data_IF_142094284318
#
_entry.id   IF_142094284318
#
_cell.length_a   1.000
_cell.length_b   1.000
_cell.length_c   1.000
_cell.angle_alpha   90.00
_cell.angle_beta   90.00
_cell.angle_gamma   90.00
#
_symmetry.space_group_name_H-M   'P 1'
#
loop_
_entity.id
_entity.type
_entity.pdbx_description
1 polymer ?
#
# COMPACT_ATOMS: atom_id res chain seq x y z
N UNK A 1 11.45 -7.13 11.50
CA UNK A 1 11.77 -6.09 11.21
C UNK A 1 12.36 -6.15 10.18
N UNK A 2 12.45 -6.33 9.02
CA UNK A 2 13.09 -6.84 7.97
C UNK A 2 13.55 -4.87 7.32
N UNK A 3 14.95 -4.28 8.04
CA UNK A 3 15.05 -3.19 7.81
C UNK A 3 15.55 -3.49 5.97
N UNK A 4 14.39 -2.43 5.18
CA UNK A 4 14.82 -2.33 3.75
C UNK A 4 16.19 -1.31 3.96
N UNK A 5 17.11 -2.02 3.18
CA UNK A 5 18.20 -0.83 3.79
C UNK A 5 17.97 0.42 2.82
N UNK A 6 18.37 1.72 3.95
CA UNK A 6 18.36 3.22 2.81
C UNK A 6 17.17 3.69 2.53
N UNK A 7 16.17 3.40 2.57
CA UNK A 7 14.92 4.20 2.16
C UNK A 7 14.30 4.98 3.53
N UNK A 8 13.79 6.35 3.22
CA UNK A 8 12.86 6.93 4.14
C UNK A 8 12.05 6.77 3.96
N UNK A 9 11.11 7.60 4.70
CA UNK A 9 9.35 7.34 4.92
C UNK A 9 9.25 8.72 3.84
N UNK A 10 8.53 8.40 2.69
CA UNK A 10 8.09 9.74 1.62
C UNK A 10 6.40 9.42 2.24
N UNK A 11 5.84 10.82 2.83
CA UNK A 11 4.22 10.89 3.35
C UNK A 11 3.39 11.73 3.00
N UNK A 12 2.28 10.76 1.59
CA UNK A 12 0.94 11.85 1.35
C UNK A 12 0.05 11.67 2.11
N UNK A 13 -0.20 13.04 2.51
CA UNK A 13 -1.35 13.71 3.39
C UNK A 13 -2.79 13.90 2.31
N UNK A 14 -3.77 13.58 2.32
CA UNK A 14 -5.49 13.99 1.63
C UNK A 14 -5.69 14.77 2.85
N UNK A 15 -5.62 15.91 2.98
CA UNK A 15 -6.09 16.83 3.41
C UNK A 15 -7.36 18.09 3.34
N UNK A 16 -8.99 17.75 4.15
CA UNK A 16 -9.65 19.07 4.28
C UNK A 16 -9.37 19.61 5.03
N UNK A 17 -10.16 20.27 6.14
CA UNK A 17 -10.18 21.27 7.07
C UNK A 17 -9.20 20.81 8.14
N UNK A 18 -9.39 19.21 8.82
CA UNK A 18 -8.94 18.77 9.60
C UNK A 18 -7.24 18.88 9.79
N UNK A 19 -6.75 18.86 10.77
CA UNK A 19 -5.69 18.59 10.71
C UNK A 19 -4.78 17.77 12.14
N UNK A 20 -5.43 17.23 13.03
CA UNK A 20 -4.90 16.34 13.72
C UNK A 20 -4.58 14.77 13.49
N UNK A 21 -5.13 14.29 12.33
CA UNK A 21 -4.38 13.18 11.84
C UNK A 21 -3.10 13.46 10.98
N UNK A 22 -2.63 14.85 10.02
CA UNK A 22 -1.89 14.84 9.39
C UNK A 22 -0.52 15.17 10.96
N UNK A 23 -0.62 15.77 11.88
CA UNK A 23 0.48 15.88 12.99
C UNK A 23 0.52 14.09 13.52
N UNK A 24 -0.66 13.43 13.75
CA UNK A 24 -0.59 12.10 14.21
C UNK A 24 0.40 11.32 13.37
N UNK A 25 0.11 11.31 11.98
CA UNK A 25 0.58 10.73 10.90
C UNK A 25 2.52 10.93 11.00
N UNK A 26 2.77 12.20 10.85
CA UNK A 26 4.30 12.95 11.35
C UNK A 26 4.90 12.60 12.31
N UNK A 27 4.29 12.28 13.45
CA UNK A 27 4.63 11.87 14.47
C UNK A 27 4.92 10.44 14.57
N UNK A 28 4.08 9.20 14.03
CA UNK A 28 4.57 8.17 14.14
C UNK A 28 5.08 7.57 13.04
N UNK A 29 5.23 8.27 11.82
CA UNK A 29 6.47 7.52 10.67
C UNK A 29 7.71 8.74 10.48
N UNK A 30 8.03 9.37 11.29
CA UNK A 30 8.76 10.27 10.83
C UNK A 30 9.23 10.42 9.79
N UNK A 31 8.42 10.81 8.76
CA UNK A 31 9.29 11.29 7.19
C UNK A 31 10.06 11.76 6.75
N UNK A 32 10.70 11.66 5.92
CA UNK A 32 12.04 12.39 5.24
C UNK A 32 11.02 13.63 4.58
N UNK A 33 10.30 13.14 3.74
CA UNK A 33 9.45 14.23 2.67
C UNK A 33 8.05 13.99 3.07
N UNK A 34 7.15 14.94 3.37
CA UNK A 34 5.80 15.38 3.15
C UNK A 34 5.31 15.82 2.01
N UNK A 35 4.14 15.55 1.42
CA UNK A 35 3.68 16.18 0.33
C UNK A 35 1.74 16.05 1.08
N UNK A 36 1.18 17.28 0.68
CA UNK A 36 -0.22 17.43 0.95
C UNK A 36 -0.80 16.99 -0.11
N UNK A 37 -1.88 16.55 -0.70
CA UNK A 37 -3.20 16.47 -1.38
C UNK A 37 -4.71 16.97 -1.00
N UNK A 38 -4.87 17.97 -1.38
CA UNK A 38 -6.19 18.92 -1.02
C UNK A 38 -7.18 19.34 -2.26
N UNK A 39 -7.99 20.23 -2.17
CA UNK A 39 -8.35 21.12 -2.52
C UNK A 39 -7.90 22.22 -2.98
N UNK A 40 -8.54 22.84 -4.29
CA UNK A 40 -7.78 24.64 -4.31
C UNK A 40 -7.91 25.75 -2.85
N UNK A 41 -9.21 25.35 -2.54
CA UNK A 41 -9.41 26.27 -1.34
C UNK A 41 -8.98 26.01 -0.08
N UNK A 42 -7.97 25.21 -0.10
CA UNK A 42 -7.52 24.70 1.09
C UNK A 42 -6.01 25.09 0.70
N UNK A 43 -5.37 25.31 -0.34
CA UNK A 43 -4.11 25.01 -0.91
C UNK A 43 -2.89 26.15 0.19
N UNK A 44 -3.58 26.94 -0.09
CA UNK A 44 -2.62 27.93 1.03
C UNK A 44 -2.84 28.27 2.05
N UNK A 45 -3.46 27.46 3.00
CA UNK A 45 -3.67 27.30 4.19
C UNK A 45 -2.84 26.23 4.29
N UNK A 46 -2.97 25.25 3.72
CA UNK A 46 -1.58 24.00 4.27
C UNK A 46 -0.40 24.30 3.29
N UNK A 47 -0.25 24.82 2.07
CA UNK A 47 1.05 25.37 2.12
C UNK A 47 2.01 26.09 3.62
N UNK A 48 1.25 27.11 4.18
CA UNK A 48 2.30 27.95 5.39
C UNK A 48 2.20 26.67 6.66
N UNK A 49 0.85 25.56 6.51
CA UNK A 49 1.00 24.31 7.73
C UNK A 49 2.03 23.43 7.82
N UNK A 50 2.51 23.22 6.10
CA UNK A 50 3.44 22.70 5.67
C UNK A 50 4.80 23.13 6.24
N UNK A 51 4.82 24.19 5.79
CA UNK A 51 6.31 24.81 6.35
C UNK A 51 6.40 24.76 8.04
N UNK A 52 5.55 25.61 8.16
CA UNK A 52 5.77 25.51 10.12
C UNK A 52 5.82 23.48 10.55
N UNK A 53 4.94 23.28 10.04
CA UNK A 53 5.38 21.11 10.48
C UNK A 53 6.89 21.18 10.21
N UNK A 54 7.32 21.48 8.69
CA UNK A 54 8.76 20.76 8.61
C UNK A 54 10.05 21.59 9.14
N UNK A 55 9.73 22.58 10.04
CA UNK A 55 10.53 23.32 10.77
C UNK A 55 10.35 22.71 12.29
N UNK A 56 8.91 22.46 12.53
CA UNK A 56 8.95 21.89 13.76
C UNK A 56 9.04 20.48 14.12
N UNK A 57 9.05 19.54 12.94
CA UNK A 57 9.36 18.02 12.97
C UNK A 57 10.75 17.59 12.34
N UNK A 58 10.89 18.34 11.46
CA UNK A 58 12.59 17.99 11.14
C UNK A 58 12.71 17.52 9.50
N UNK A 59 10.97 17.63 8.97
CA UNK A 59 11.23 16.93 7.70
C UNK A 59 11.10 17.78 6.43
N UNK A 60 11.40 17.76 5.34
CA UNK A 60 11.53 18.32 3.85
C UNK A 60 10.34 18.12 3.52
N UNK A 61 9.79 19.72 3.13
CA UNK A 61 8.69 20.37 2.49
C UNK A 61 8.59 19.82 0.96
N UNK A 62 7.83 18.75 0.38
CA UNK A 62 7.65 18.42 -0.35
C UNK A 62 6.62 19.41 -1.22
N UNK A 63 5.76 19.20 -0.90
CA UNK A 63 5.23 20.38 -1.63
C UNK A 63 3.18 20.29 -0.90
N UNK A 64 2.29 21.12 -1.96
CA UNK A 64 1.15 21.09 -1.73
C UNK A 64 0.45 20.95 -2.86
N UNK A 65 -0.19 19.92 -3.56
CA UNK A 65 -0.82 19.48 -4.73
C UNK A 65 -2.33 19.93 -4.78
N UNK A 66 -2.79 20.37 -5.20
CA UNK A 66 -4.74 20.80 -5.24
C UNK A 66 -5.24 20.11 -6.25
N UNK A 67 -7.20 20.04 -6.25
CA UNK A 67 -7.71 19.95 -7.35
C UNK A 67 -8.77 20.98 -7.10
N UNK A 68 -8.88 21.31 -8.55
CA UNK A 68 -10.36 22.57 -8.59
C UNK A 68 -11.28 22.23 -7.64
N UNK A 69 -12.13 20.89 -8.66
CA UNK A 69 -13.12 21.03 -8.16
C UNK A 69 -13.06 19.13 -7.60
N UNK A 70 -13.30 18.62 -6.19
CA UNK A 70 -13.58 17.51 -5.76
C UNK A 70 -15.34 16.93 -6.09
N UNK A 71 -16.06 17.74 -6.60
CA UNK A 71 -17.49 17.06 -6.73
C UNK A 71 -17.89 16.79 -8.27
N UNK A 72 -16.54 16.84 -9.12
CA UNK A 72 -16.41 16.55 -10.80
C UNK A 72 -16.34 14.88 -10.62
N UNK A 73 -17.21 14.35 -11.65
CA UNK A 73 -16.83 13.05 -11.69
C UNK A 73 -15.47 12.32 -12.06
N UNK A 74 -14.67 13.53 -12.56
CA UNK A 74 -13.09 13.02 -12.46
C UNK A 74 -12.77 13.51 -11.76
N UNK A 75 -12.88 13.52 -10.76
CA UNK A 75 -12.07 14.48 -9.36
C UNK A 75 -11.25 13.18 -8.68
N UNK A 76 -11.90 12.01 -8.59
CA UNK A 76 -10.75 10.81 -8.23
C UNK A 76 -10.06 10.47 -8.88
N UNK A 77 -10.23 10.65 -10.53
CA UNK A 77 -8.52 10.45 -11.00
C UNK A 77 -7.54 11.67 -11.15
N UNK A 78 -7.97 12.72 -11.19
CA UNK A 78 -7.47 13.58 -11.33
C UNK A 78 -6.58 13.61 -9.99
N UNK A 79 -7.09 13.30 -8.33
CA UNK A 79 -6.55 13.27 -6.88
C UNK A 79 -5.54 12.24 -7.49
N UNK A 80 -5.88 11.24 -8.22
CA UNK A 80 -5.25 9.68 -8.43
C UNK A 80 -3.97 9.95 -9.35
N UNK A 81 -3.89 11.25 -10.31
CA UNK A 81 -2.78 11.87 -11.25
C UNK A 81 -2.21 12.34 -10.23
N UNK A 82 -2.71 13.14 -9.16
CA UNK A 82 -1.42 13.96 -8.53
C UNK A 82 -0.56 13.10 -7.43
N UNK A 83 -0.79 12.11 -7.03
CA UNK A 83 -0.49 11.28 -6.26
C UNK A 83 0.98 10.44 -7.03
N UNK A 84 0.42 10.18 -8.36
CA UNK A 84 1.42 9.71 -9.14
C UNK A 84 2.54 10.41 -9.55
N UNK A 85 1.89 11.89 -9.89
CA UNK A 85 2.85 13.12 -10.49
C UNK A 85 3.77 13.25 -9.38
N UNK A 86 3.54 12.87 -7.94
CA UNK A 86 4.55 13.58 -6.57
C UNK A 86 5.74 12.57 -6.82
N UNK A 87 5.21 11.16 -6.82
CA UNK A 87 6.20 10.36 -7.21
C UNK A 87 7.23 9.89 -8.47
N UNK A 88 7.20 10.48 -9.27
CA UNK A 88 7.41 10.52 -10.33
C UNK A 88 8.14 12.02 -10.27
N UNK A 89 8.01 13.15 -9.85
CA UNK A 89 8.88 14.02 -9.39
C UNK A 89 10.02 13.44 -8.44
N UNK A 90 9.41 12.61 -6.94
CA UNK A 90 10.64 12.42 -6.78
C UNK A 90 11.77 11.70 -6.99
N UNK A 91 11.44 10.57 -8.22
CA UNK A 91 12.49 9.85 -8.71
C UNK A 91 12.91 10.63 -9.85
N UNK A 92 12.42 11.71 -10.77
CA UNK A 92 13.44 12.50 -11.45
C UNK A 92 14.24 13.19 -10.74
N UNK A 93 14.21 13.85 -9.10
CA UNK A 93 14.68 15.09 -8.61
C UNK A 93 15.71 14.04 -7.94
N UNK A 94 15.32 12.97 -7.65
CA UNK A 94 16.77 12.46 -6.74
C UNK A 94 17.28 11.18 -7.27
N UNK A 95 16.91 10.68 -8.22
CA UNK A 95 17.29 9.14 -8.90
C UNK A 95 16.40 8.15 -8.43
N UNK A 96 16.62 7.01 -9.20
CA UNK A 96 16.15 5.58 -8.93
C UNK A 96 16.55 5.15 -7.79
N UNK A 97 17.59 5.36 -6.90
CA UNK A 97 18.41 4.91 -6.13
C UNK A 97 17.86 5.29 -5.05
N UNK A 98 17.13 6.35 -4.26
CA UNK A 98 16.56 6.35 -3.48
C UNK A 98 14.89 6.35 -3.57
N UNK A 99 14.52 5.05 -3.60
CA UNK A 99 13.51 4.94 -2.84
C UNK A 99 12.68 4.99 -1.82
N UNK A 100 11.65 5.90 -1.59
CA UNK A 100 11.20 6.44 0.15
C UNK A 100 10.30 5.17 0.04
N UNK A 101 9.92 4.70 1.06
CA UNK A 101 8.94 3.79 1.33
C UNK A 101 7.47 4.74 1.35
N UNK A 102 6.66 5.10 0.58
CA UNK A 102 5.60 5.96 0.68
C UNK A 102 4.61 5.17 1.49
N UNK A 103 3.62 6.08 2.64
CA UNK A 103 2.93 6.01 2.83
C UNK A 103 1.39 7.35 2.95
N UNK A 104 0.27 6.82 2.34
CA UNK A 104 -0.52 7.31 2.02
C UNK A 104 -1.97 7.13 3.42
N UNK A 105 -2.06 8.57 3.70
CA UNK A 105 -3.04 9.33 4.82
C UNK A 105 -4.61 9.28 3.81
N UNK A 106 -5.24 8.56 4.10
CA UNK A 106 -6.56 8.70 3.87
C UNK A 106 -7.63 9.39 4.75
N UNK A 107 -7.35 9.85 5.74
CA UNK A 107 -8.42 9.96 6.86
C UNK A 107 -8.23 11.60 6.65
N UNK A 108 -7.82 12.49 6.04
CA UNK A 108 -8.61 14.19 5.60
C UNK A 108 -9.18 13.74 4.59
N UNK A 109 -10.53 15.29 4.38
CA UNK A 109 -10.75 15.29 2.93
C UNK A 109 -12.42 15.11 2.83
N UNK A 110 -12.50 14.56 1.80
CA UNK A 110 -13.62 14.23 1.55
C UNK A 110 -13.52 12.00 1.00
N UNK A 111 -15.10 11.71 0.61
CA UNK A 111 -14.92 10.45 0.24
C UNK A 111 -13.96 10.27 -0.84
N UNK A 112 -14.30 10.99 -1.86
CA UNK A 112 -13.43 10.86 -2.98
C UNK A 112 -11.86 10.77 -2.93
N UNK A 113 -11.59 12.35 -2.13
CA UNK A 113 -10.17 11.84 -1.46
C UNK A 113 -9.36 10.70 -0.86
N UNK A 114 -10.44 10.21 0.32
CA UNK A 114 -10.19 8.84 0.10
C UNK A 114 -10.31 7.77 -0.94
N UNK A 115 -11.14 6.98 -1.30
CA UNK A 115 -10.52 6.75 -2.52
C UNK A 115 -9.97 6.79 -3.24
N UNK A 116 -9.54 7.95 -3.85
CA UNK A 116 -8.05 8.40 -4.84
C UNK A 116 -7.24 7.84 -4.09
N UNK A 117 -6.83 7.73 -2.89
CA UNK A 117 -5.83 7.64 -1.86
C UNK A 117 -5.27 5.84 -1.82
N UNK A 118 -6.64 5.32 -1.81
CA UNK A 118 -7.09 4.26 -1.60
C UNK A 118 -6.44 3.56 -3.00
N UNK A 119 -7.30 4.01 -4.31
CA UNK A 119 -6.35 3.82 -6.08
C UNK A 119 -5.11 3.78 -5.82
N UNK A 120 -4.84 5.35 -5.97
CA UNK A 120 -3.32 5.25 -5.98
C UNK A 120 -2.44 4.41 -5.21
N UNK A 121 -2.86 4.42 -3.81
CA UNK A 121 -1.94 2.85 -3.16
C UNK A 121 -1.75 1.64 -3.35
N UNK A 122 -2.95 1.02 -4.15
CA UNK A 122 -2.93 -0.01 -5.01
C UNK A 122 -2.00 0.09 -6.42
N UNK A 123 -1.75 1.56 -7.30
CA UNK A 123 -0.96 1.36 -8.20
C UNK A 123 -0.02 1.37 -7.91
N UNK A 124 0.23 2.26 -6.54
CA UNK A 124 2.20 2.44 -6.53
C UNK A 124 2.86 1.62 -5.75
N UNK A 125 1.67 0.34 -5.26
CA UNK A 125 2.52 -0.66 -4.00
C UNK A 125 2.60 0.21 -2.93
N UNK A 126 2.24 1.29 -2.61
CA UNK A 126 2.58 2.18 -1.47
C UNK A 126 1.58 1.63 0.33
N UNK A 127 2.00 1.79 1.13
CA UNK A 127 0.98 1.64 2.61
C UNK A 127 -0.04 2.51 2.53
N UNK A 128 -1.16 2.10 3.07
CA UNK A 128 -2.21 2.85 2.62
C UNK A 128 -2.73 3.08 4.32
N UNK A 129 -3.02 4.23 5.42
CA UNK A 129 -3.27 4.38 6.82
C UNK A 129 -4.56 4.85 6.82
N UNK A 130 -5.03 4.96 7.84
CA UNK A 130 -6.63 5.62 8.12
C UNK A 130 -6.44 6.06 9.77
N UNK A 131 -6.35 7.43 10.16
CA UNK A 131 -6.36 7.58 11.54
C UNK A 131 -7.73 7.86 11.96
N UNK A 132 -7.93 7.00 13.19
CA UNK A 132 -9.18 7.40 13.84
C UNK A 132 -9.22 8.40 14.89
N UNK A 133 -10.54 9.23 14.67
CA UNK A 133 -10.50 10.31 15.49
C UNK A 133 -10.95 9.47 17.14
N UNK A 134 -10.95 10.17 18.20
CA UNK A 134 -11.08 9.21 19.45
C UNK A 134 -12.69 9.63 19.45
N UNK A 135 -13.56 8.63 20.28
CA UNK A 135 -15.16 9.26 19.98
C UNK A 135 -15.40 10.89 21.10
N UNK A 136 -13.84 10.68 22.16
CA UNK A 136 -14.63 11.74 23.12
C UNK A 136 -14.01 13.26 22.57
N UNK A 137 -13.31 13.70 21.49
CA UNK A 137 -13.09 14.55 20.87
C UNK A 137 -11.48 14.45 21.28
N UNK A 138 -11.05 13.66 21.87
CA UNK A 138 -9.52 13.90 21.90
C UNK A 138 -8.68 14.29 20.97
N UNK A 139 -7.23 14.07 20.92
CA UNK A 139 -6.59 14.14 19.79
C UNK A 139 -5.75 12.82 19.23
N UNK A 140 -5.95 12.37 17.91
CA UNK A 140 -5.54 10.74 17.96
C UNK A 140 -4.04 10.41 18.70
N UNK A 141 -3.60 9.92 18.90
CA UNK A 141 -2.50 9.00 19.73
C UNK A 141 -1.73 8.00 18.31
N UNK A 142 -0.37 8.57 18.03
CA UNK A 142 0.34 7.68 16.87
C UNK A 142 0.47 6.11 17.03
N UNK A 143 0.32 6.01 17.81
CA UNK A 143 0.48 4.49 18.20
C UNK A 143 -0.68 3.52 18.60
N UNK A 144 -1.97 4.20 18.90
CA UNK A 144 -3.11 3.61 18.93
C UNK A 144 -4.11 3.82 18.01
N UNK A 145 -4.37 4.77 17.29
CA UNK A 145 -4.96 5.64 16.92
C UNK A 145 -4.72 5.63 15.00
N UNK A 146 -3.73 5.05 14.41
CA UNK A 146 -3.28 5.20 13.24
C UNK A 146 -3.23 2.90 13.09
N UNK A 147 -3.92 2.94 11.84
CA UNK A 147 -4.51 2.31 11.02
C UNK A 147 -3.86 2.00 10.08
N UNK A 148 -3.39 0.89 9.78
CA UNK A 148 -2.56 0.36 8.46
C UNK A 148 -3.32 -1.14 7.66
N UNK A 149 -3.54 -0.53 6.41
CA UNK A 149 -4.32 -1.40 5.63
C UNK A 149 -2.85 -2.07 5.01
N UNK A 150 -3.49 -3.38 4.79
CA UNK A 150 -2.48 -4.44 4.34
C UNK A 150 -2.19 -4.11 2.94
N UNK A 151 -1.08 -4.29 1.88
CA UNK A 151 -1.06 -3.72 0.76
C UNK A 151 -1.74 -4.58 -0.38
N UNK A 152 -2.93 -3.76 -0.77
CA UNK A 152 -3.89 -3.88 -1.76
C UNK A 152 -3.26 -4.87 -3.35
N UNK A 153 -2.11 -4.55 -3.44
CA UNK A 153 -1.58 -5.30 -4.33
C UNK A 153 -1.15 -6.73 -4.21
N UNK A 154 -0.69 -6.91 -3.02
CA UNK A 154 -0.22 -8.11 -2.38
C UNK A 154 -1.89 -9.20 -2.43
N UNK A 155 -3.00 -8.31 -1.96
CA UNK A 155 -4.25 -8.76 -2.27
C UNK A 155 -5.17 -9.52 -3.81
N UNK A 156 -4.62 -8.23 -4.31
CA UNK A 156 -4.55 -8.99 -6.16
C UNK A 156 -4.36 -9.92 -6.47
N UNK A 157 -2.80 -10.03 -5.79
CA UNK A 157 -2.20 -11.04 -6.65
C UNK A 157 -2.56 -12.17 -5.90
N UNK A 158 -2.60 -12.61 -4.69
CA UNK A 158 -3.02 -13.73 -3.76
C UNK A 158 -4.42 -14.46 -4.91
N UNK A 159 -5.41 -13.15 -4.86
CA UNK A 159 -7.01 -13.51 -5.66
C UNK A 159 -6.48 -14.21 -7.32
N UNK A 160 -5.29 -14.01 -7.30
CA UNK A 160 -5.10 -14.42 -9.11
C UNK A 160 -3.99 -15.65 -8.64
N UNK A 161 -3.86 -16.30 -7.79
CA UNK A 161 -2.65 -17.28 -7.30
C UNK A 161 -3.64 -18.53 -8.03
N UNK A 162 -2.90 -19.64 -8.65
CA UNK A 162 -3.12 -20.76 -8.67
C UNK A 162 -3.33 -21.38 -7.38
N UNK A 163 -4.35 -22.65 -7.29
CA UNK A 163 -4.56 -22.53 -5.86
C UNK A 163 -3.66 -23.85 -4.58
N UNK A 164 -2.84 -24.03 -5.54
CA UNK A 164 -1.23 -25.53 -5.21
C UNK A 164 -0.59 -24.02 -4.69
N UNK A 165 0.02 -23.21 -5.48
CA UNK A 165 0.23 -22.14 -5.07
C UNK A 165 0.38 -21.37 -3.73
N UNK A 166 -1.22 -20.88 -3.72
CA UNK A 166 -1.07 -20.50 -2.40
C UNK A 166 -1.63 -21.36 -1.13
N UNK A 167 -1.91 -22.80 -1.52
CA UNK A 167 -1.83 -23.98 -0.22
C UNK A 167 -0.08 -24.23 0.22
N UNK A 168 0.58 -23.96 -0.99
CA UNK A 168 1.94 -23.99 -0.53
C UNK A 168 2.33 -22.55 0.60
N UNK A 169 2.26 -21.50 -0.56
CA UNK A 169 2.71 -20.43 0.70
C UNK A 169 2.05 -20.14 2.10
N UNK A 170 0.85 -21.11 2.05
CA UNK A 170 0.46 -20.62 3.07
C UNK A 170 0.70 -21.19 4.55
N UNK A 171 1.39 -22.38 4.10
CA UNK A 171 2.28 -22.86 5.26
C UNK A 171 3.41 -22.68 5.54
N UNK A 172 3.37 -21.23 5.83
CA UNK A 172 4.33 -19.76 6.28
C UNK A 172 6.11 -20.08 6.28
N UNK A 173 6.45 -20.94 5.53
CA UNK A 173 7.47 -20.80 5.21
C UNK A 173 7.80 -22.75 4.46
N UNK A 174 9.07 -22.59 4.19
CA UNK A 174 9.94 -23.71 3.40
C UNK A 174 10.90 -23.64 3.05
N UNK A 175 11.79 -24.54 2.07
CA UNK A 175 12.99 -24.17 1.19
C UNK A 175 12.50 -23.94 -0.33
N UNK A 176 13.48 -22.96 -0.61
CA UNK A 176 13.39 -22.34 -1.96
C UNK A 176 13.47 -23.19 -3.28
N UNK A 177 14.14 -24.26 -3.08
CA UNK A 177 14.54 -25.20 -4.15
C UNK A 177 13.44 -26.59 -4.15
N UNK A 178 12.06 -26.31 -3.31
CA UNK A 178 11.01 -27.39 -3.50
C UNK A 178 10.24 -26.46 -3.58
N UNK A 179 10.36 -25.31 -4.18
CA UNK A 179 9.08 -24.12 -5.18
C UNK A 179 9.42 -24.99 -6.73
N UNK A 180 10.77 -24.92 -6.85
CA UNK A 180 11.45 -24.88 -8.28
C UNK A 180 11.16 -26.09 -8.74
N UNK A 181 11.54 -27.35 -7.88
CA UNK A 181 11.19 -28.79 -8.08
C UNK A 181 10.22 -28.98 -7.92
N UNK A 182 9.56 -28.63 -7.91
CA UNK A 182 8.11 -29.20 -8.07
C UNK A 182 6.80 -28.23 -8.90
N UNK A 183 7.62 -27.02 -9.28
CA UNK A 183 6.75 -25.95 -10.18
C UNK A 183 5.71 -25.64 -10.05
N UNK A 184 5.58 -25.16 -8.25
CA UNK A 184 5.01 -24.18 -7.77
C UNK A 184 4.55 -23.28 -8.33
N UNK A 185 5.73 -22.46 -8.97
CA UNK A 185 5.74 -21.35 -9.22
C UNK A 185 6.95 -20.78 -10.36
N UNK A 186 6.71 -19.98 -11.13
CA UNK A 186 8.58 -19.57 -11.97
C UNK A 186 9.23 -18.47 -11.06
N UNK A 187 10.17 -18.53 -11.45
CA UNK A 187 11.34 -18.23 -10.57
C UNK A 187 11.10 -16.57 -10.49
N UNK A 188 10.59 -15.77 -11.74
CA UNK A 188 10.00 -14.69 -11.83
C UNK A 188 8.82 -14.20 -10.88
N UNK A 189 7.71 -15.01 -10.42
CA UNK A 189 7.05 -15.29 -9.97
C UNK A 189 7.51 -15.54 -8.19
N UNK A 190 8.42 -16.13 -8.02
CA UNK A 190 8.96 -15.87 -6.53
C UNK A 190 9.83 -14.27 -6.40
N UNK A 191 10.20 -14.17 -7.13
CA UNK A 191 11.49 -12.87 -6.95
C UNK A 191 10.21 -11.50 -6.93
N UNK A 192 9.17 -11.57 -7.70
CA UNK A 192 8.22 -10.94 -7.30
C UNK A 192 7.17 -10.86 -6.22
N UNK A 193 7.16 -12.08 -5.87
CA UNK A 193 6.65 -12.15 -4.60
C UNK A 193 7.29 -11.27 -2.89
N UNK A 194 8.33 -11.84 -3.66
CA UNK A 194 9.44 -10.77 -2.70
C UNK A 194 9.59 -9.96 -2.43
N UNK A 195 9.56 -8.95 -3.86
CA UNK A 195 9.76 -7.55 -4.13
C UNK A 195 8.65 -6.69 -3.58
N UNK A 196 7.00 -7.52 -3.69
CA UNK A 196 6.33 -6.90 -3.20
C UNK A 196 5.95 -7.20 -1.87
N UNK A 197 6.81 -7.93 -0.82
CA UNK A 197 6.66 -8.01 0.59
C UNK A 197 5.66 -9.15 0.97
N UNK A 198 5.35 -10.21 -0.24
CA UNK A 198 4.86 -11.55 0.42
C UNK A 198 5.10 -11.98 1.06
N UNK A 199 6.64 -12.63 0.06
CA UNK A 199 7.15 -13.52 0.79
C UNK A 199 8.81 -12.80 1.19
N UNK A 200 9.31 -13.27 2.07
CA UNK A 200 10.93 -13.33 2.30
C UNK A 200 11.52 -14.36 2.10
N UNK A 201 12.42 -14.48 1.71
CA UNK A 201 13.74 -15.01 1.43
C UNK A 201 15.09 -14.65 2.35
N UNK A 202 15.40 -15.58 2.94
CA UNK A 202 17.11 -15.83 3.53
C UNK A 202 17.68 -17.36 2.89
N UNK A 203 18.64 -17.12 2.65
CA UNK A 203 19.56 -17.75 1.89
C UNK A 203 18.63 -19.19 1.02
N UNK A 204 18.35 -19.90 1.55
CA UNK A 204 17.74 -21.28 1.10
C UNK A 204 16.42 -21.79 1.67
N UNK A 205 16.10 -20.82 2.38
CA UNK A 205 14.74 -20.65 2.70
C UNK A 205 13.74 -19.04 2.27
N UNK A 206 12.58 -19.81 2.30
CA UNK A 206 11.90 -19.01 2.70
C UNK A 206 10.48 -18.65 3.14
N UNK A 207 10.20 -17.37 3.54
CA UNK A 207 9.03 -16.93 4.78
C UNK A 207 7.91 -16.45 4.20
N UNK A 208 6.52 -16.15 4.71
CA UNK A 208 5.74 -15.86 4.68
C UNK A 208 5.88 -14.49 5.26
N UNK A 209 5.53 -13.25 4.91
CA UNK A 209 5.80 -12.07 5.84
C UNK A 209 4.10 -11.81 6.59
N UNK A 210 4.17 -10.86 7.32
CA UNK A 210 2.92 -10.65 7.68
C UNK A 210 2.04 -10.15 6.96
N UNK A 211 2.36 -9.16 6.13
CA UNK A 211 1.77 -8.76 5.34
C UNK A 211 1.09 -9.65 4.04
N UNK A 212 2.05 -10.57 3.75
CA UNK A 212 1.69 -12.02 3.10
C UNK A 212 0.45 -12.65 3.86
N UNK A 213 0.70 -12.89 5.05
CA UNK A 213 -0.23 -13.69 5.67
C UNK A 213 -1.39 -12.38 5.79
N UNK A 214 -1.65 -11.29 6.24
CA UNK A 214 -2.66 -10.57 6.58
C UNK A 214 -3.65 -10.69 5.00
N UNK A 215 -2.78 -10.26 3.68
CA UNK A 215 -3.56 -10.51 1.86
C UNK A 215 -4.54 -11.72 2.25
N UNK A 216 -3.42 -13.30 2.14
CA UNK A 216 -4.13 -14.72 2.23
C UNK A 216 -5.47 -14.22 3.51
N UNK A 217 -4.99 -13.74 4.20
CA UNK A 217 -6.38 -13.80 5.44
C UNK A 217 -7.92 -13.10 4.89
N UNK A 218 -7.57 -12.19 4.41
CA UNK A 218 -8.60 -11.22 3.97
C UNK A 218 -9.00 -12.36 2.44
N UNK A 219 -8.13 -12.83 1.51
CA UNK A 219 -8.79 -13.71 0.49
C UNK A 219 -9.57 -14.54 0.93
N UNK A 220 -9.09 -15.56 1.91
CA UNK A 220 -9.92 -16.88 2.70
C UNK A 220 -11.39 -16.37 3.02
N UNK A 221 -11.26 -14.84 3.92
CA UNK A 221 -12.48 -14.91 4.40
C UNK A 221 -13.23 -13.64 3.50
N UNK A 222 -12.81 -13.54 2.04
CA UNK A 222 -14.19 -13.37 1.11
C UNK A 222 -15.18 -13.95 0.57
N UNK A 223 -16.07 -13.66 1.09
CA UNK A 223 -17.53 -14.55 -0.40
C UNK A 223 -16.93 -14.40 -1.44
N UNK A 224 -16.31 -13.73 -2.30
CA UNK A 224 -15.99 -14.17 -3.68
C UNK A 224 -14.62 -14.95 -3.89
N UNK A 225 -13.98 -14.89 -2.84
CA UNK A 225 -13.02 -15.78 -2.52
C UNK A 225 -13.25 -17.15 -2.55
N UNK A 226 -14.49 -17.25 -1.75
CA UNK A 226 -14.87 -19.05 -1.54
C UNK A 226 -15.37 -19.59 -2.83
N UNK A 227 -15.94 -18.40 -3.11
CA UNK A 227 -16.89 -19.05 -4.71
C UNK A 227 -15.85 -19.58 -5.82
N UNK A 228 -14.99 -18.22 -5.37
CA UNK A 228 -13.58 -18.82 -6.98
C UNK A 228 -12.74 -19.71 -6.15
N UNK A 229 -12.40 -20.24 -5.00
CA UNK A 229 -11.85 -21.58 -4.42
C UNK A 229 -12.62 -22.58 -5.02
N UNK A 230 -13.91 -22.68 -4.85
CA UNK A 230 -15.04 -23.50 -4.43
C UNK A 230 -15.05 -24.19 -6.23
N UNK A 231 -15.07 -23.09 -6.92
CA UNK A 231 -15.36 -23.07 -8.72
C UNK A 231 -13.64 -23.79 -9.23
N UNK A 232 -12.99 -23.89 -8.63
CA UNK A 232 -11.44 -24.08 -8.69
C UNK A 232 -11.17 -25.39 -8.32
N UNK A 233 -11.68 -26.17 -7.39
CA UNK A 233 -11.72 -27.39 -6.75
C UNK A 233 -12.32 -28.14 -7.35
N UNK A 234 -13.72 -27.65 -7.53
CA UNK A 234 -14.94 -28.46 -8.70
C UNK A 234 -14.27 -29.00 -10.35
N UNK A 235 -13.76 -27.92 -10.75
CA UNK A 235 -13.13 -27.88 -12.07
C UNK A 235 -11.79 -29.23 -11.96
N UNK A 236 -11.20 -28.72 -10.90
CA UNK A 236 -9.92 -30.13 -10.86
C UNK A 236 -10.22 -31.35 -10.62
N UNK A 237 -11.49 -31.74 -10.49
CA UNK A 237 -11.61 -32.76 -10.16
C UNK A 237 -11.79 -34.06 -11.62
N UNK A 238 -11.99 -32.69 -12.39
CA UNK A 238 -12.85 -33.85 -13.85
C UNK A 238 -11.17 -33.57 -14.80
N UNK A 239 -10.48 -33.11 -14.67
CA UNK A 239 -9.08 -32.95 -15.49
C UNK A 239 -7.76 -32.20 -15.18
N UNK A 240 -7.18 -33.86 -15.27
CA UNK A 240 -5.63 -34.14 -14.60
C UNK A 240 -4.91 -33.72 -15.89
N UNK A 241 -5.29 -33.10 -17.02
CA UNK A 241 -4.27 -33.27 -18.46
C UNK A 241 -4.47 -31.75 -19.18
N UNK A 242 -4.78 -30.29 -18.61
CA UNK A 242 -5.01 -29.50 -19.09
C UNK A 242 -4.31 -28.28 -18.25
N UNK A 243 -2.98 -28.08 -18.44
CA UNK A 243 -2.40 -27.08 -17.33
C UNK A 243 -0.62 -26.92 -18.10
N UNK A 244 -1.11 -26.41 -18.96
CA UNK A 244 0.00 -26.22 -20.13
C UNK A 244 -0.65 -25.24 -20.82
N UNK A 245 -0.04 -24.01 -20.58
CA UNK A 245 -0.78 -22.43 -21.21
C UNK A 245 -0.10 -21.31 -20.74
N UNK A 246 1.36 -21.42 -20.36
CA UNK A 246 1.65 -19.99 -20.25
C UNK A 246 3.11 -19.99 -21.12
N UNK A 247 2.82 -19.87 -22.30
CA UNK A 247 3.95 -19.41 -23.21
C UNK A 247 4.13 -17.63 -23.13
#
# INVERSE_FOLDING_TARGET
>A
MSQINGSGNGLILFMGERIEHAITSIQKYVPEVVYIVTSDKYEAKHRRRLKDWSKQYGFREGGVNSVADLFEPSAVISLVNEVVSIQAQEKELYGEDEEYLWLIGITGGTMHMAAAGTYAGVLLNSRIFYVIQPPEGGKPMPNRDVFEFPQMLGISIVLSMPMNVLAFINQGSGLIHEIFENRLMPPGMFDYLCKIGILFSDNEKWFLTEEGKASIDIVKNTPIAKELLDLKIGKHADNDDQFLGWA
#
